data_IF_037265168705
#
_entry.id   IF_037265168705
#
_cell.length_a   1.000
_cell.length_b   1.000
_cell.length_c   1.000
_cell.angle_alpha   90.00
_cell.angle_beta   90.00
_cell.angle_gamma   90.00
#
_symmetry.space_group_name_H-M   'P 1'
#
loop_
_entity.id
_entity.type
_entity.pdbx_description
1 polymer ?
#
# COMPACT_ATOMS: atom_id res chain seq x y z
N UNK A 1 8.15 3.49 -20.11
CA UNK A 1 8.32 2.59 -18.91
C UNK A 1 7.20 1.64 -18.64
N UNK A 2 6.55 0.76 -19.14
CA UNK A 2 5.21 0.08 -17.85
C UNK A 2 6.21 -1.18 -17.16
N UNK A 3 6.62 -0.26 -15.46
CA UNK A 3 7.33 -1.01 -14.99
C UNK A 3 5.85 -2.02 -14.22
N UNK A 4 5.90 -3.19 -15.01
CA UNK A 4 4.90 -4.24 -14.22
C UNK A 4 5.21 -4.17 -12.80
N UNK A 5 4.41 -3.65 -11.94
CA UNK A 5 4.39 -4.28 -10.59
C UNK A 5 4.46 -5.83 -10.73
N UNK A 6 5.63 -6.17 -9.97
CA UNK A 6 6.00 -7.85 -9.97
C UNK A 6 5.03 -8.06 -8.37
N UNK A 7 3.89 -8.82 -9.15
CA UNK A 7 2.98 -9.35 -8.32
C UNK A 7 3.51 -10.07 -6.60
N UNK A 8 5.20 -10.73 -7.16
CA UNK A 8 5.65 -11.64 -6.13
C UNK A 8 6.69 -11.12 -5.73
N UNK A 9 7.05 -10.06 -6.02
CA UNK A 9 8.11 -8.94 -4.93
C UNK A 9 7.55 -8.87 -3.59
N UNK A 10 8.80 -8.82 -2.53
CA UNK A 10 8.57 -8.72 -1.73
C UNK A 10 8.28 -7.05 -1.29
N UNK A 11 7.09 -6.67 -0.78
CA UNK A 11 6.40 -5.42 -0.07
C UNK A 11 6.36 -5.19 1.17
N UNK A 12 6.45 -3.92 1.72
CA UNK A 12 5.99 -3.21 2.57
C UNK A 12 5.01 -2.36 3.29
N UNK A 13 3.94 -2.99 3.44
CA UNK A 13 2.59 -1.89 4.09
C UNK A 13 2.66 -1.28 4.78
N UNK A 14 2.17 -0.01 4.81
CA UNK A 14 2.15 1.22 6.08
C UNK A 14 0.79 1.91 5.78
N UNK A 15 0.40 1.67 7.18
CA UNK A 15 -0.56 2.83 6.73
C UNK A 15 -0.23 4.04 7.63
N UNK A 16 -0.68 5.28 7.08
CA UNK A 16 -0.76 6.87 7.55
C UNK A 16 -2.10 6.96 7.48
N UNK A 17 -1.64 8.19 8.23
CA UNK A 17 -3.28 8.90 8.52
C UNK A 17 -3.32 9.88 6.92
N UNK A 18 -4.28 10.24 6.70
CA UNK A 18 -4.99 11.26 5.39
C UNK A 18 -3.52 12.23 5.33
N UNK A 19 -3.28 12.88 4.69
CA UNK A 19 -2.17 14.35 4.39
C UNK A 19 -0.86 13.61 5.20
N UNK A 20 -0.64 12.36 5.67
CA UNK A 20 0.74 12.22 5.32
C UNK A 20 1.30 11.35 4.75
N UNK A 21 2.69 11.52 3.90
CA UNK A 21 3.28 10.90 3.20
C UNK A 21 4.23 10.38 3.39
N UNK A 22 4.61 9.21 3.08
CA UNK A 22 6.24 8.53 3.67
C UNK A 22 7.60 8.85 3.34
N UNK A 23 7.88 9.13 4.02
CA UNK A 23 9.39 9.98 3.80
C UNK A 23 10.16 8.55 3.73
N UNK A 24 11.39 8.52 3.03
CA UNK A 24 12.40 7.17 2.58
C UNK A 24 13.06 7.37 4.07
N UNK A 25 12.98 7.91 4.89
CA UNK A 25 13.31 8.64 6.62
C UNK A 25 12.70 7.36 7.27
N UNK A 26 11.40 7.32 7.25
CA UNK A 26 10.58 6.59 7.81
C UNK A 26 10.60 5.29 7.59
N UNK A 27 10.61 4.41 6.19
CA UNK A 27 10.66 2.87 6.02
C UNK A 27 11.46 2.56 6.80
N UNK A 28 13.15 3.58 6.88
CA UNK A 28 14.12 2.88 8.18
C UNK A 28 13.56 3.01 9.51
N UNK A 29 13.41 4.07 10.10
CA UNK A 29 12.96 4.16 11.43
C UNK A 29 11.49 3.87 11.72
N UNK A 30 11.39 2.52 11.87
CA UNK A 30 9.99 1.74 12.55
C UNK A 30 9.36 2.92 13.38
N UNK A 31 8.30 3.61 12.51
CA UNK A 31 7.98 4.42 13.42
C UNK A 31 6.86 4.18 14.60
N UNK A 32 7.35 4.71 15.90
CA UNK A 32 6.81 4.01 16.97
C UNK A 32 5.35 4.95 17.40
N UNK A 33 5.13 5.92 16.52
CA UNK A 33 4.18 6.81 16.68
C UNK A 33 3.13 6.25 15.81
N UNK A 34 3.35 5.01 14.83
CA UNK A 34 1.96 5.01 13.99
C UNK A 34 1.39 3.94 14.62
N UNK A 35 -0.11 3.86 15.28
CA UNK A 35 -0.77 3.06 15.34
C UNK A 35 -0.73 1.79 15.00
N UNK A 36 -0.38 1.44 13.80
CA UNK A 36 0.25 0.14 13.40
C UNK A 36 1.61 0.76 12.27
N UNK A 37 2.86 -0.22 13.12
CA UNK A 37 4.13 0.23 12.10
C UNK A 37 4.11 -0.55 10.51
N UNK A 38 5.44 0.05 10.08
CA UNK A 38 5.20 -1.09 8.78
C UNK A 38 4.81 -2.47 8.77
N UNK A 39 4.12 -3.08 8.07
CA UNK A 39 3.87 -4.81 8.26
C UNK A 39 5.07 -5.35 7.18
N UNK A 40 5.81 -6.13 6.94
CA UNK A 40 6.67 -6.73 6.04
C UNK A 40 5.71 -8.26 5.20
N UNK A 41 5.17 -7.44 4.02
CA UNK A 41 5.05 -8.74 3.51
C UNK A 41 5.54 -9.66 2.18
N UNK A 42 5.65 -11.13 2.29
CA UNK A 42 6.13 -12.02 1.02
C UNK A 42 6.34 -11.18 -0.32
N UNK A 43 4.68 -11.08 -0.70
CA UNK A 43 4.57 -10.87 -2.13
C UNK A 43 3.38 -9.53 -2.17
N UNK A 44 3.90 -8.63 -2.94
CA UNK A 44 2.76 -7.35 -3.29
C UNK A 44 1.13 -7.37 -3.58
N UNK A 45 1.28 -8.57 -4.31
CA UNK A 45 -0.57 -8.97 -4.51
C UNK A 45 -1.47 -9.43 -3.73
N UNK A 46 -0.73 -9.93 -2.21
CA UNK A 46 -0.90 -10.21 -0.77
C UNK A 46 -1.60 -8.97 -0.12
N UNK A 47 -0.43 -8.16 -0.20
CA UNK A 47 -0.29 -6.76 0.69
C UNK A 47 -1.44 -5.72 0.13
N UNK A 48 -1.18 -5.92 -1.51
CA UNK A 48 -2.30 -4.97 -2.13
C UNK A 48 -3.38 -5.33 -1.88
N UNK A 49 -4.00 -6.82 -1.45
CA UNK A 49 -5.25 -7.76 -1.70
C UNK A 49 -5.70 -7.03 0.04
N UNK A 50 -4.85 -7.23 1.09
CA UNK A 50 -4.74 -7.19 2.10
C UNK A 50 -5.37 -5.40 1.90
N UNK A 51 -4.25 -4.82 1.55
CA UNK A 51 -5.04 -2.89 2.27
C UNK A 51 -6.21 -3.01 1.23
N UNK A 52 -6.80 -3.07 0.66
CA UNK A 52 -8.13 -2.61 0.12
C UNK A 52 -8.87 -3.56 0.21
N UNK A 53 -9.07 -4.94 1.08
CA UNK A 53 -10.34 -5.73 1.55
C UNK A 53 -10.47 -4.74 3.40
N UNK A 54 -9.35 -4.57 3.65
CA UNK A 54 -9.62 -4.04 5.43
C UNK A 54 -9.90 -2.74 5.52
N UNK A 55 -11.00 -3.04 6.24
CA UNK A 55 -12.14 -1.87 6.77
C UNK A 55 -10.89 -0.66 6.78
N UNK A 56 -11.36 0.79 7.01
CA UNK A 56 -10.65 2.11 6.81
C UNK A 56 -11.43 2.32 8.75
N UNK A 57 -10.31 1.87 9.87
CA UNK A 57 -10.62 2.44 10.89
C UNK A 57 -9.91 4.20 10.96
N UNK A 58 -10.73 4.87 10.80
CA UNK A 58 -10.33 5.94 10.78
C UNK A 58 -9.91 6.73 9.24
N UNK A 59 -9.19 8.27 9.40
CA UNK A 59 -8.49 8.94 8.49
C UNK A 59 -7.42 7.89 7.75
N UNK A 60 -6.91 6.59 8.04
CA UNK A 60 -5.57 5.97 7.70
C UNK A 60 -5.74 5.27 5.97
N UNK A 61 -4.66 5.71 5.40
CA UNK A 61 -4.61 5.47 3.75
C UNK A 61 -3.44 4.54 4.11
N UNK A 62 -3.56 3.60 3.07
CA UNK A 62 -2.52 2.50 2.77
C UNK A 62 -1.61 2.94 1.72
N UNK A 63 -0.26 2.51 2.36
CA UNK A 63 0.84 2.72 1.33
C UNK A 63 1.56 1.50 1.13
N UNK A 64 2.70 1.48 0.12
CA UNK A 64 2.81 -0.03 -0.29
C UNK A 64 4.19 0.19 -1.12
N UNK A 65 5.58 -0.35 -0.08
CA UNK A 65 6.72 -0.14 -0.95
C UNK A 65 7.22 -1.36 -1.55
N UNK A 66 7.32 -1.49 -2.98
CA UNK A 66 7.92 -2.36 -3.33
C UNK A 66 9.35 -2.12 -4.17
N UNK A 67 10.71 -2.52 -3.13
CA UNK A 67 11.84 -2.45 -3.87
C UNK A 67 12.18 -0.55 -3.42
N UNK A 68 12.69 0.16 -4.40
CA UNK A 68 12.74 1.42 -3.69
C UNK A 68 11.38 2.03 -4.56
N UNK A 69 9.84 1.77 -5.24
CA UNK A 69 9.17 2.19 -5.73
C UNK A 69 8.12 2.36 -3.98
N UNK A 70 7.45 3.59 -4.04
CA UNK A 70 6.42 3.70 -3.14
C UNK A 70 5.03 3.69 -3.75
N UNK A 71 4.23 2.86 -3.55
CA UNK A 71 2.63 3.39 -4.15
C UNK A 71 1.87 4.26 -3.42
N UNK A 72 1.72 5.38 -4.11
CA UNK A 72 0.23 5.88 -3.09
C UNK A 72 -1.08 5.13 -3.27
N UNK A 73 -1.93 5.51 -1.55
CA UNK A 73 -3.26 5.27 -1.62
C UNK A 73 -4.24 5.19 -3.16
N UNK A 74 -3.71 6.59 -3.88
CA UNK A 74 -4.23 6.88 -4.76
C UNK A 74 -3.97 6.05 -6.35
N UNK A 75 -2.95 5.60 -6.39
CA UNK A 75 -2.44 4.40 -7.19
C UNK A 75 -2.96 3.49 -6.76
N UNK A 76 -2.99 2.79 -5.70
CA UNK A 76 -3.81 1.84 -4.89
C UNK A 76 -5.01 1.58 -5.51
N UNK A 77 -5.72 2.85 -5.47
CA UNK A 77 -7.12 2.71 -6.04
C UNK A 77 -7.53 1.91 -7.57
N UNK A 78 -6.32 3.25 -8.51
CA UNK A 78 -6.37 3.24 -9.54
C UNK A 78 -6.03 1.79 -10.18
N UNK A 79 -5.23 1.17 -9.21
CA UNK A 79 -4.79 -0.44 -9.11
C UNK A 79 -5.76 -1.39 -9.19
N UNK A 80 -6.98 -0.75 -8.51
CA UNK A 80 -7.80 -2.04 -7.68
C UNK A 80 -8.98 -1.69 -8.15
N UNK A 81 -8.82 -1.53 -9.90
CA UNK A 81 -10.40 -1.21 -10.96
C UNK A 81 -11.34 -2.53 -10.39
N UNK A 82 -12.24 -1.79 -9.71
CA UNK A 82 -13.53 -2.64 -9.33
C UNK A 82 -14.00 -3.15 -10.82
N UNK A 83 -14.37 -4.62 -11.22
CA UNK A 83 -14.50 -5.03 -12.09
C UNK A 83 -16.42 -4.52 -12.16
N UNK A 84 -16.62 -3.32 -12.54
CA UNK A 84 -17.74 -2.64 -12.94
C UNK A 84 -17.24 -2.75 -14.81
N UNK A 85 -17.46 -4.12 -15.60
CA UNK A 85 -17.21 -4.05 -16.77
C UNK A 85 -17.91 -5.60 -17.07
N UNK A 86 -19.22 -5.93 -16.89
CA UNK A 86 -19.32 -7.15 -16.97
C UNK A 86 -20.91 -7.32 -17.32
N UNK A 87 -21.63 -6.08 -17.21
CA UNK A 87 -23.50 -6.44 -17.53
C UNK A 87 -23.22 -5.49 -19.07
N UNK A 88 -23.72 -6.61 -19.93
CA UNK A 88 -24.51 -6.67 -20.96
C UNK A 88 -25.34 -7.80 -21.13
#
# INVERSE_FOLDING_TARGET
>A
MNSALEQDASATLIWLQEGLVPDSAWLLARPTDVGRGPEDWPHFADAFRYAMNVPRLGEWLPWIQVGDRTISPEELRRMYVPRSHEFR
#
